data_IF_628849546254
#
_entry.id   IF_628849546254
#
_cell.length_a   1.000
_cell.length_b   1.000
_cell.length_c   1.000
_cell.angle_alpha   90.00
_cell.angle_beta   90.00
_cell.angle_gamma   90.00
#
_symmetry.space_group_name_H-M   'P 1'
#
loop_
_entity.id
_entity.type
_entity.pdbx_description
1 polymer ?
#
# COMPACT_ATOMS: atom_id res chain seq x y z
N UNK A 1 4.00 -4.30 -3.10
CA UNK A 1 2.99 -4.65 -3.79
C UNK A 1 1.89 -4.84 -3.14
N UNK A 2 0.42 -5.21 -2.85
CA UNK A 2 -0.66 -4.98 -2.40
C UNK A 2 -1.63 -6.03 -3.80
N UNK A 3 -2.19 -7.08 -2.82
CA UNK A 3 -3.21 -8.03 -3.05
C UNK A 3 -4.57 -7.99 -2.44
N UNK A 4 -5.64 -8.05 -3.54
CA UNK A 4 -6.70 -8.46 -2.59
C UNK A 4 -6.92 -10.02 -1.57
N UNK A 5 -7.98 -9.94 -0.90
CA UNK A 5 -8.20 -10.82 0.32
C UNK A 5 -8.29 -12.49 -0.50
N UNK A 6 -9.55 -12.31 -1.37
CA UNK A 6 -8.99 -13.93 -2.64
C UNK A 6 -7.86 -14.06 -3.25
N UNK A 7 -7.28 -13.41 -3.22
CA UNK A 7 -5.53 -13.51 -3.78
C UNK A 7 -4.91 -14.17 -2.96
N UNK A 8 -5.03 -13.60 -2.03
CA UNK A 8 -4.25 -14.18 -0.47
C UNK A 8 -5.10 -15.57 -0.01
N UNK A 9 -5.99 -15.65 0.00
CA UNK A 9 -6.71 -16.96 0.25
C UNK A 9 -5.98 -18.07 -0.73
N UNK A 10 -5.67 -17.88 -1.81
CA UNK A 10 -4.87 -18.95 -2.93
C UNK A 10 -4.07 -18.96 -2.89
N UNK A 11 -3.01 -17.89 -2.21
CA UNK A 11 -1.74 -18.12 -1.73
C UNK A 11 -1.64 -19.10 -0.80
N UNK A 12 -2.56 -18.91 0.30
CA UNK A 12 -2.30 -19.43 1.79
C UNK A 12 -2.70 -20.79 1.48
N UNK A 13 -3.61 -21.65 0.16
CA UNK A 13 -4.07 -22.68 0.13
C UNK A 13 -2.91 -23.42 -0.34
N UNK A 14 -2.05 -22.63 -1.11
CA UNK A 14 -0.74 -23.47 -1.93
C UNK A 14 0.32 -24.18 -0.69
N UNK A 15 0.08 -23.47 0.84
CA UNK A 15 1.02 -23.58 1.77
C UNK A 15 0.13 -24.30 2.92
N UNK A 16 -1.10 -24.74 2.60
CA UNK A 16 -1.71 -25.81 3.32
C UNK A 16 -2.39 -25.08 4.66
N UNK A 17 -2.30 -23.72 4.30
CA UNK A 17 -3.18 -23.13 5.69
C UNK A 17 -4.65 -22.91 5.23
N UNK A 18 -5.05 -23.36 6.33
CA UNK A 18 -6.80 -23.51 6.70
C UNK A 18 -7.51 -22.17 6.20
N UNK A 19 -8.63 -21.85 5.46
CA UNK A 19 -9.58 -20.71 4.87
C UNK A 19 -10.57 -21.44 4.92
N UNK A 20 -11.67 -20.05 4.87
CA UNK A 20 -12.89 -20.53 4.38
C UNK A 20 -13.32 -20.75 2.91
N UNK A 21 -13.97 -21.58 2.31
CA UNK A 21 -14.44 -22.00 1.12
C UNK A 21 -14.99 -20.76 0.25
N UNK A 22 -14.64 -20.22 -0.61
CA UNK A 22 -15.11 -19.07 -1.43
C UNK A 22 -14.70 -18.64 -2.97
N UNK A 23 -15.24 -18.04 -3.77
CA UNK A 23 -14.77 -17.70 -4.98
C UNK A 23 -15.27 -16.23 -5.09
N UNK A 24 -14.01 -15.54 -5.81
CA UNK A 24 -14.51 -14.13 -6.61
C UNK A 24 -15.70 -14.18 -7.47
N UNK A 25 -16.41 -12.95 -7.49
CA UNK A 25 -16.84 -12.54 -8.43
C UNK A 25 -17.27 -11.29 -8.93
N UNK A 26 -17.18 -10.49 -10.47
CA UNK A 26 -17.13 -9.19 -10.94
C UNK A 26 -18.69 -9.60 -11.44
N UNK A 27 -19.67 -10.30 -11.68
CA UNK A 27 -20.77 -10.18 -12.21
C UNK A 27 -21.91 -10.52 -10.97
N UNK A 28 -23.26 -10.20 -11.43
CA UNK A 28 -24.48 -10.63 -10.08
C UNK A 28 -24.88 -12.02 -10.30
N UNK A 29 -24.63 -12.75 -11.44
CA UNK A 29 -24.44 -14.18 -12.03
C UNK A 29 -23.52 -14.86 -11.84
N UNK A 30 -22.45 -14.66 -11.46
CA UNK A 30 -21.62 -15.72 -10.17
C UNK A 30 -21.36 -15.61 -9.28
N UNK A 31 -21.53 -13.99 -8.83
CA UNK A 31 -21.46 -13.97 -7.35
C UNK A 31 -23.07 -15.07 -6.55
N UNK A 32 -24.35 -15.14 -7.50
CA UNK A 32 -25.17 -15.70 -7.15
C UNK A 32 -24.61 -17.77 -7.63
N UNK A 33 -24.20 -17.89 -8.61
CA UNK A 33 -24.03 -19.32 -8.93
C UNK A 33 -23.19 -20.00 -7.79
N UNK A 34 -21.89 -18.95 -7.43
CA UNK A 34 -20.69 -19.13 -6.62
C UNK A 34 -21.80 -19.81 -5.07
N UNK A 35 -22.59 -18.78 -4.71
CA UNK A 35 -23.34 -19.56 -3.44
C UNK A 35 -24.16 -21.02 -4.09
N UNK A 36 -24.56 -20.95 -5.16
CA UNK A 36 -25.25 -22.21 -5.21
C UNK A 36 -24.37 -23.02 -5.22
N UNK A 37 -23.08 -23.45 -5.94
CA UNK A 37 -22.10 -24.01 -5.35
C UNK A 37 -21.64 -24.27 -3.97
N UNK A 38 -21.55 -23.49 -3.13
CA UNK A 38 -21.24 -23.66 -1.47
C UNK A 38 -22.85 -24.27 -0.95
N UNK A 39 -23.47 -24.64 -1.53
CA UNK A 39 -24.76 -24.97 -0.78
C UNK A 39 -24.96 -24.59 0.09
N UNK A 40 -26.35 -25.53 1.56
CA UNK A 40 -26.93 -24.88 2.24
C UNK A 40 -25.82 -24.53 3.19
N UNK A 41 -25.03 -23.45 3.15
CA UNK A 41 -24.89 -22.53 4.10
C UNK A 41 -24.34 -20.89 4.20
N UNK A 42 -24.73 -20.92 5.34
CA UNK A 42 -25.01 -19.25 5.43
C UNK A 42 -23.41 -19.06 4.50
N UNK A 43 -23.56 -17.89 3.90
CA UNK A 43 -22.05 -17.31 2.88
C UNK A 43 -22.33 -15.89 3.49
N UNK A 44 -20.99 -15.26 2.89
CA UNK A 44 -20.68 -13.83 3.16
C UNK A 44 -19.87 -13.52 2.14
N UNK A 45 -20.82 -11.78 1.79
CA UNK A 45 -19.86 -11.58 0.92
C UNK A 45 -19.41 -10.15 0.93
N UNK A 46 -17.98 -10.32 0.66
CA UNK A 46 -17.18 -9.09 0.99
C UNK A 46 -16.60 -8.30 -0.33
N UNK A 47 -16.89 -6.90 -0.47
CA UNK A 47 -16.27 -5.87 -1.29
C UNK A 47 -14.81 -6.66 -1.32
N UNK A 48 -14.13 -6.32 -2.45
CA UNK A 48 -12.50 -6.41 -2.74
C UNK A 48 -12.12 -5.14 -3.22
N UNK A 49 -11.49 -4.14 -2.33
CA UNK A 49 -10.90 -3.35 -2.03
C UNK A 49 -9.34 -3.25 -1.12
N UNK A 50 -8.42 -2.77 -1.94
CA UNK A 50 -7.40 -2.51 -1.05
C UNK A 50 -7.40 -1.56 0.09
N UNK A 51 -8.30 -1.93 1.10
CA UNK A 51 -8.63 -0.86 2.33
C UNK A 51 -9.22 -2.33 3.52
N UNK A 52 -8.85 -1.65 4.66
CA UNK A 52 -9.39 -2.16 5.94
C UNK A 52 -10.67 -1.60 6.50
N UNK A 53 -11.26 -2.38 6.94
CA UNK A 53 -12.69 -1.32 7.73
C UNK A 53 -13.74 -1.52 6.97
N UNK A 54 -13.85 -2.33 5.76
CA UNK A 54 -14.88 -2.30 5.10
C UNK A 54 -16.16 -2.60 5.61
N UNK A 55 -16.01 -3.54 6.86
CA UNK A 55 -17.34 -3.84 7.31
C UNK A 55 -17.87 -2.91 8.19
N UNK A 56 -17.43 -1.97 8.18
CA UNK A 56 -17.94 -0.45 8.87
C UNK A 56 -18.11 0.99 8.05
N UNK A 57 -17.82 0.70 7.15
CA UNK A 57 -16.95 1.51 5.68
C UNK A 57 -19.16 1.73 4.74
N UNK A 58 -19.25 3.02 4.01
CA UNK A 58 -20.54 3.28 3.40
C UNK A 58 -20.23 3.34 2.19
N UNK A 59 -20.84 2.79 1.42
CA UNK A 59 -21.21 3.23 0.25
C UNK A 59 -21.69 4.57 -0.46
N UNK A 60 -21.15 5.27 -1.40
CA UNK A 60 -21.86 6.88 -1.78
C UNK A 60 -23.20 6.61 -2.52
N UNK A 61 -23.83 5.34 -2.45
CA UNK A 61 -25.22 4.98 -2.95
C UNK A 61 -26.03 4.56 -1.54
N UNK A 62 -25.70 4.98 -0.30
CA UNK A 62 -26.28 4.82 1.19
C UNK A 62 -26.22 3.44 1.85
N UNK A 63 -25.69 2.39 0.60
CA UNK A 63 -25.56 1.14 1.76
C UNK A 63 -24.62 0.94 2.37
N UNK A 64 -25.04 0.64 3.62
CA UNK A 64 -23.82 0.59 4.65
C UNK A 64 -23.19 -0.62 5.05
N UNK A 65 -22.08 -1.30 4.94
CA UNK A 65 -20.85 -2.47 5.08
C UNK A 65 -20.84 -2.71 3.76
N UNK A 66 -19.60 -3.43 3.79
CA UNK A 66 -18.81 -3.76 2.44
C UNK A 66 -18.32 -5.17 3.11
N UNK A 67 -19.18 -6.04 4.23
CA UNK A 67 -19.65 -7.33 4.34
C UNK A 67 -20.76 -7.78 5.14
N UNK A 68 -21.31 -8.50 4.22
CA UNK A 68 -22.29 -9.33 4.49
C UNK A 68 -22.79 -10.51 4.42
N UNK A 69 -23.45 -11.12 5.54
CA UNK A 69 -23.95 -12.76 5.78
C UNK A 69 -25.15 -12.45 4.66
N UNK A 70 -25.25 -13.87 4.56
CA UNK A 70 -26.65 -14.05 3.71
C UNK A 70 -27.00 -15.69 3.55
N UNK A 71 -28.23 -16.31 3.71
CA UNK A 71 -28.88 -17.00 3.36
C UNK A 71 -28.99 -17.98 2.19
N UNK A 72 -29.58 -17.34 1.03
CA UNK A 72 -29.87 -17.64 -0.01
C UNK A 72 -29.15 -17.03 -1.34
N UNK A 73 -28.92 -18.04 -1.96
CA UNK A 73 -28.44 -17.29 -3.58
C UNK A 73 -28.75 -16.03 -4.25
N UNK A 74 -30.46 -15.80 -4.30
CA UNK A 74 -31.37 -14.59 -4.70
C UNK A 74 -30.57 -13.58 -3.64
N UNK A 75 -30.35 -13.68 -1.87
CA UNK A 75 -29.80 -12.43 -1.00
C UNK A 75 -28.71 -12.08 -1.51
N UNK A 76 -27.58 -12.87 -1.98
CA UNK A 76 -26.07 -12.67 -2.40
C UNK A 76 -26.32 -11.91 -3.72
N UNK A 77 -27.02 -12.35 -4.29
CA UNK A 77 -26.98 -11.32 -5.93
C UNK A 77 -27.96 -10.19 -5.57
N UNK A 78 -28.94 -10.18 -4.50
CA UNK A 78 -29.18 -8.41 -3.83
C UNK A 78 -28.34 -7.62 -3.49
N UNK A 79 -27.47 -8.43 -2.39
CA UNK A 79 -26.07 -7.59 -2.23
C UNK A 79 -25.25 -6.97 -2.95
N UNK A 80 -24.87 -7.90 -3.81
CA UNK A 80 -23.54 -8.06 -4.83
C UNK A 80 -24.12 -6.76 -5.63
N UNK A 81 -25.44 -6.73 -5.97
CA UNK A 81 -25.63 -5.73 -6.75
C UNK A 81 -25.80 -4.14 -6.00
N UNK A 82 -25.70 -4.46 -5.12
CA UNK A 82 -25.99 -2.57 -3.85
C UNK A 82 -23.96 -2.40 -3.79
N UNK A 83 -23.11 -3.56 -4.34
CA UNK A 83 -21.80 -3.02 -4.25
C UNK A 83 -20.58 -3.06 -5.14
N UNK A 84 -21.26 -4.13 -6.48
CA UNK A 84 -20.93 -3.39 -7.54
C UNK A 84 -20.40 -2.98 -8.04
N UNK A 85 -19.50 -1.78 -9.19
CA UNK A 85 -19.27 -0.47 -9.33
C UNK A 85 -19.61 0.93 -8.32
N UNK A 86 -19.94 0.22 -7.21
CA UNK A 86 -20.24 1.38 -6.37
C UNK A 86 -19.10 1.44 -5.90
N UNK A 87 -19.24 3.17 -5.00
CA UNK A 87 -17.37 3.24 -4.04
C UNK A 87 -18.00 3.04 -2.86
N UNK A 88 -17.02 2.71 -2.08
CA UNK A 88 -16.73 2.21 -1.19
C UNK A 88 -16.15 2.79 0.01
N UNK A 89 -16.69 4.07 1.03
CA UNK A 89 -16.09 4.79 2.01
C UNK A 89 -15.30 3.91 2.89
N UNK A 90 -13.96 4.21 3.59
CA UNK A 90 -13.99 3.70 4.53
C UNK A 90 -13.05 4.50 5.51
N UNK A 91 -12.66 4.18 6.85
CA UNK A 91 -11.57 5.23 7.39
C UNK A 91 -10.04 5.27 6.86
N UNK A 92 -10.00 4.29 5.80
CA UNK A 92 -8.43 4.06 4.73
C UNK A 92 -8.30 4.66 3.45
N UNK A 93 -9.44 4.72 3.25
CA UNK A 93 -9.99 5.04 2.06
C UNK A 93 -10.20 6.16 1.88
N UNK A 94 -10.33 7.29 3.25
CA UNK A 94 -10.24 8.75 3.17
C UNK A 94 -11.92 8.71 2.39
N UNK A 95 -11.95 10.19 2.12
CA UNK A 95 -13.62 10.64 1.67
C UNK A 95 -13.72 10.25 0.31
N UNK A 96 -12.77 9.95 -0.76
CA UNK A 96 -12.82 9.92 -2.17
C UNK A 96 -13.14 8.11 -2.27
N UNK A 97 -12.94 7.24 -1.24
CA UNK A 97 -13.26 6.01 -1.49
C UNK A 97 -12.55 5.00 -2.28
N UNK A 98 -13.06 3.95 -2.72
CA UNK A 98 -12.61 3.13 -3.54
C UNK A 98 -13.74 2.42 -4.48
N UNK A 99 -13.81 2.39 -5.74
CA UNK A 99 -14.51 1.61 -6.42
C UNK A 99 -14.73 -0.45 -6.50
N UNK A 100 -15.65 -0.95 -5.98
CA UNK A 100 -16.00 -2.00 -5.87
C UNK A 100 -16.10 -2.83 -6.98
N UNK A 101 -14.89 -3.37 -7.51
CA UNK A 101 -15.13 -3.89 -9.11
C UNK A 101 -15.50 -5.24 -8.63
N UNK A 102 -14.92 -6.39 -7.40
CA UNK A 102 -15.57 -7.64 -7.50
C UNK A 102 -15.65 -7.47 -5.80
N UNK A 103 -16.30 -8.63 -5.55
CA UNK A 103 -16.91 -9.29 -4.24
C UNK A 103 -16.44 -10.65 -4.15
N UNK A 104 -15.60 -10.89 -2.80
CA UNK A 104 -15.86 -12.25 -2.24
C UNK A 104 -16.77 -12.66 -2.36
N UNK A 105 -17.50 -14.11 -2.45
CA UNK A 105 -18.09 -14.86 -1.93
C UNK A 105 -18.14 -16.15 -1.22
N UNK A 106 -17.85 -15.88 -0.24
CA UNK A 106 -17.48 -17.65 0.81
C UNK A 106 -18.42 -18.12 1.85
N UNK A 107 -18.09 -19.34 2.34
CA UNK A 107 -18.56 -19.51 3.33
C UNK A 107 -18.26 -18.60 4.69
N UNK A 108 -19.72 -18.30 5.32
CA UNK A 108 -19.46 -17.97 6.72
C UNK A 108 -19.08 -18.70 8.00
N UNK A 109 -17.93 -18.42 8.42
CA UNK A 109 -17.85 -19.07 9.90
C UNK A 109 -18.28 -18.49 11.25
N UNK A 110 -18.55 -19.66 11.62
CA UNK A 110 -19.26 -19.47 13.19
C UNK A 110 -18.11 -18.94 13.73
N UNK A 111 -17.80 -17.77 14.41
CA UNK A 111 -16.82 -17.67 15.05
C UNK A 111 -16.92 -17.83 16.78
N UNK A 112 -16.31 -18.24 17.25
CA UNK A 112 -16.08 -18.44 18.91
C UNK A 112 -15.03 -17.47 19.03
N UNK A 113 -13.87 -17.13 18.70
CA UNK A 113 -12.73 -16.56 19.30
C UNK A 113 -11.86 -15.56 17.81
N UNK A 114 -11.75 -14.39 17.61
CA UNK A 114 -10.54 -13.41 16.86
C UNK A 114 -9.50 -13.32 17.52
N UNK A 115 -8.46 -13.76 16.96
CA UNK A 115 -7.35 -13.36 17.11
C UNK A 115 -6.47 -12.80 15.80
N UNK A 116 -5.40 -11.65 16.11
CA UNK A 116 -4.85 -11.02 15.38
C UNK A 116 -2.96 -12.29 15.11
N UNK A 117 -2.62 -12.28 14.22
CA UNK A 117 -1.67 -12.96 13.68
C UNK A 117 -0.89 -12.51 12.40
N UNK A 118 0.59 -12.01 12.83
CA UNK A 118 1.35 -11.16 11.28
C UNK A 118 2.54 -11.72 11.24
N UNK A 119 3.36 -11.99 10.53
CA UNK A 119 4.85 -12.46 9.96
C UNK A 119 4.73 -10.87 8.85
N UNK A 120 6.24 -10.55 9.92
CA UNK A 120 6.65 -9.00 9.16
C UNK A 120 8.04 -8.75 9.42
N UNK A 121 8.58 -8.31 8.31
CA UNK A 121 10.17 -7.62 8.83
C UNK A 121 10.08 -6.78 9.76
N UNK A 122 11.05 -7.28 10.62
CA UNK A 122 11.40 -6.11 11.84
C UNK A 122 12.31 -5.47 11.14
N UNK A 123 12.68 -4.04 10.82
CA UNK A 123 13.62 -3.17 10.59
C UNK A 123 15.25 -3.16 11.22
N UNK A 124 14.46 -3.05 12.60
CA UNK A 124 15.29 -2.64 13.49
C UNK A 124 15.85 -4.27 13.87
N UNK A 125 15.60 -5.06 13.44
CA UNK A 125 17.17 -6.38 13.93
C UNK A 125 16.81 -7.12 12.94
N UNK A 126 16.49 -6.52 11.64
CA UNK A 126 16.35 -7.03 10.31
C UNK A 126 16.24 -8.55 10.05
N UNK A 127 15.40 -9.21 10.96
CA UNK A 127 14.74 -10.57 10.90
C UNK A 127 13.03 -10.57 10.29
N UNK A 128 12.54 -11.92 10.38
CA UNK A 128 11.38 -12.47 10.34
C UNK A 128 10.77 -12.18 11.66
N UNK A 129 9.55 -11.54 11.77
CA UNK A 129 8.57 -11.56 13.58
C UNK A 129 7.57 -11.71 13.21
N UNK A 130 7.14 -12.30 14.03
CA UNK A 130 5.48 -12.78 14.51
C UNK A 130 4.85 -11.60 15.58
N UNK A 131 3.86 -11.10 15.03
CA UNK A 131 3.17 -10.12 15.79
C UNK A 131 1.70 -11.25 16.35
N UNK A 132 1.67 -10.88 17.08
CA UNK A 132 0.25 -11.89 17.43
C UNK A 132 -0.57 -11.25 19.03
N UNK A 133 -1.76 -11.35 18.71
CA UNK A 133 -2.86 -10.91 20.01
C UNK A 133 -3.76 -11.44 20.03
N UNK A 134 -4.11 -11.80 21.54
CA UNK A 134 -5.51 -12.33 21.59
C UNK A 134 -6.70 -11.79 21.21
N UNK A 135 -6.63 -10.48 20.84
CA UNK A 135 -7.32 -8.70 20.43
C UNK A 135 -7.61 -9.47 19.13
N UNK A 136 -8.11 -10.13 18.30
CA UNK A 136 -8.40 -9.74 17.22
C UNK A 136 -9.73 -8.94 16.56
N UNK A 137 -9.84 -9.09 14.95
CA UNK A 137 -10.82 -8.15 13.95
C UNK A 137 -10.90 -6.60 14.64
N UNK A 138 -9.69 -6.13 15.16
CA UNK A 138 -9.63 -4.84 15.87
C UNK A 138 -8.25 -3.88 15.12
N UNK A 139 -7.90 -2.85 14.95
CA UNK A 139 -6.94 -2.41 14.66
C UNK A 139 -6.30 -2.47 15.78
N UNK A 140 -4.42 -3.10 15.03
CA UNK A 140 -3.69 -3.48 15.64
C UNK A 140 -2.82 -2.80 16.71
N UNK A 141 -2.53 -1.36 15.96
CA UNK A 141 -2.11 -0.13 16.27
C UNK A 141 -2.88 0.56 17.24
N UNK A 142 -3.61 0.27 17.70
CA UNK A 142 -4.94 0.71 18.67
C UNK A 142 -5.02 -0.30 19.83
N UNK A 143 -4.63 -1.79 20.06
CA UNK A 143 -4.27 -2.59 20.72
C UNK A 143 -3.00 -1.82 21.50
N UNK A 144 -1.81 -2.03 20.17
CA UNK A 144 -0.43 -1.38 20.85
C UNK A 144 -0.29 -0.13 21.54
N UNK A 145 -1.46 0.20 21.43
CA UNK A 145 -1.26 1.80 22.29
C UNK A 145 -2.56 1.88 23.44
N UNK A 146 -3.13 1.00 23.72
CA UNK A 146 -3.92 0.63 25.01
C UNK A 146 -3.42 -0.34 25.89
N UNK A 147 -2.70 -1.68 25.39
CA UNK A 147 -2.76 -2.41 25.91
C UNK A 147 -1.38 -3.61 24.92
N UNK A 148 -0.08 -2.66 25.44
CA UNK A 148 0.91 -2.97 24.72
C UNK A 148 1.62 -4.28 25.25
N UNK A 149 0.90 -5.15 26.37
CA UNK A 149 1.28 -6.02 27.11
C UNK A 149 0.33 -7.80 26.84
N UNK A 150 -0.54 -7.43 26.04
CA UNK A 150 -1.83 -8.13 24.98
C UNK A 150 -1.00 -8.14 23.45
N UNK A 151 0.37 -7.80 23.25
CA UNK A 151 1.13 -7.78 21.69
C UNK A 151 2.03 -8.91 21.99
N UNK A 152 2.04 -9.90 21.75
CA UNK A 152 2.96 -11.08 21.67
C UNK A 152 3.87 -10.92 20.60
N UNK A 153 5.22 -10.72 20.75
CA UNK A 153 6.70 -10.88 19.55
C UNK A 153 7.21 -12.35 19.84
N UNK A 154 7.71 -12.74 18.73
CA UNK A 154 8.52 -13.41 18.63
C UNK A 154 9.17 -13.50 17.36
N UNK A 155 10.19 -13.46 17.58
CA UNK A 155 11.46 -12.88 16.55
C UNK A 155 12.22 -14.23 16.03
N UNK A 156 12.26 -14.65 15.13
CA UNK A 156 12.62 -15.62 13.98
C UNK A 156 14.45 -15.48 13.53
N UNK A 157 14.87 -16.51 14.09
CA UNK A 157 15.85 -16.36 13.27
C UNK A 157 16.51 -16.48 11.87
N UNK A 158 16.54 -15.97 11.08
CA UNK A 158 16.59 -15.58 9.26
C UNK A 158 17.41 -17.27 8.68
N UNK A 159 18.31 -17.57 9.36
CA UNK A 159 19.05 -18.85 8.77
C UNK A 159 18.47 -20.05 9.16
N UNK A 160 17.89 -20.22 10.33
CA UNK A 160 17.03 -21.40 11.98
C UNK A 160 15.96 -21.22 10.87
N UNK A 161 15.16 -20.42 10.60
CA UNK A 161 13.72 -19.92 10.47
C UNK A 161 12.65 -20.43 11.51
N UNK A 162 11.44 -20.83 11.19
CA UNK A 162 10.55 -20.81 12.10
C UNK A 162 10.50 -21.87 12.94
N UNK A 163 10.85 -22.07 14.27
CA UNK A 163 11.04 -23.63 14.68
C UNK A 163 9.88 -23.73 15.48
N UNK A 164 9.66 -25.40 15.51
CA UNK A 164 8.12 -25.84 16.19
C UNK A 164 8.10 -25.29 17.83
N UNK A 165 9.09 -25.03 18.22
CA UNK A 165 8.77 -24.10 19.44
C UNK A 165 8.03 -23.51 19.73
N UNK A 166 8.80 -22.26 18.80
CA UNK A 166 8.23 -20.91 18.81
C UNK A 166 6.55 -21.04 18.17
N UNK A 167 6.00 -22.34 17.36
CA UNK A 167 4.90 -21.57 16.93
C UNK A 167 4.01 -22.79 18.16
N UNK A 168 4.30 -23.19 19.06
CA UNK A 168 3.53 -24.18 20.14
C UNK A 168 3.50 -22.74 21.45
N UNK A 169 5.17 -22.20 21.64
CA UNK A 169 4.91 -21.31 22.30
C UNK A 169 3.85 -19.92 22.35
N UNK A 170 4.08 -19.50 20.74
CA UNK A 170 3.19 -18.31 20.43
C UNK A 170 1.49 -18.76 20.86
N UNK A 171 1.32 -20.36 20.54
CA UNK A 171 0.04 -20.53 20.37
C UNK A 171 -0.94 -20.84 21.69
N UNK A 172 0.49 -21.11 22.51
CA UNK A 172 0.20 -21.69 24.01
C UNK A 172 -0.09 -19.66 25.06
N UNK A 173 0.76 -18.87 24.58
CA UNK A 173 0.51 -17.46 25.14
C UNK A 173 -0.64 -17.01 24.34
N UNK A 174 -1.30 -16.97 22.72
CA UNK A 174 -2.62 -16.49 22.62
C UNK A 174 -3.78 -17.50 23.29
N UNK A 175 -3.79 -18.37 23.92
CA UNK A 175 -4.44 -19.49 25.00
C UNK A 175 -5.57 -20.30 24.06
N UNK A 176 -4.59 -21.01 22.99
CA UNK A 176 -5.06 -21.90 22.40
C UNK A 176 -5.13 -23.28 23.40
N UNK A 177 -6.21 -24.05 23.24
CA UNK A 177 -6.99 -25.48 23.96
C UNK A 177 -5.43 -26.93 23.44
N UNK A 178 -5.21 -27.17 24.15
CA UNK A 178 -4.44 -29.00 23.69
C UNK A 178 -4.72 -29.39 22.62
N UNK A 179 -6.05 -29.65 22.39
CA UNK A 179 -6.64 -30.10 20.84
C UNK A 179 -6.46 -29.19 19.87
N UNK A 180 -6.57 -27.77 19.83
CA UNK A 180 -6.46 -26.94 19.29
C UNK A 180 -4.74 -26.42 18.17
N UNK A 181 -3.51 -26.60 19.59
CA UNK A 181 -2.25 -26.81 19.23
C UNK A 181 -1.43 -26.92 17.85
N UNK A 182 -1.87 -28.45 17.65
CA UNK A 182 -1.45 -28.76 15.98
C UNK A 182 -2.02 -28.13 15.15
N UNK A 183 -3.31 -27.41 14.99
CA UNK A 183 -3.87 -26.78 13.92
C UNK A 183 -3.16 -25.72 13.43
N UNK A 184 -3.26 -24.70 15.01
CA UNK A 184 -2.57 -23.41 15.19
C UNK A 184 -1.13 -23.71 14.68
N UNK A 185 -0.57 -24.33 15.54
CA UNK A 185 1.06 -24.53 14.65
C UNK A 185 1.41 -24.69 13.57
N UNK A 186 0.36 -25.82 12.72
CA UNK A 186 0.53 -25.81 11.50
C UNK A 186 0.11 -24.34 10.38
N UNK A 187 -0.96 -23.71 11.11
CA UNK A 187 -1.43 -22.59 10.19
C UNK A 187 -0.50 -21.76 10.56
N UNK A 188 -0.03 -21.35 11.29
CA UNK A 188 1.17 -20.40 11.80
C UNK A 188 2.91 -20.78 10.85
N UNK A 189 3.25 -22.23 10.59
CA UNK A 189 4.08 -22.20 9.86
C UNK A 189 3.95 -21.98 8.34
N UNK A 190 2.78 -22.28 7.95
CA UNK A 190 2.03 -22.06 6.97
C UNK A 190 1.79 -20.69 6.04
N UNK A 191 1.69 -20.12 7.38
CA UNK A 191 2.00 -18.33 7.09
C UNK A 191 3.23 -17.94 6.88
N UNK A 192 3.95 -18.43 8.23
CA UNK A 192 5.61 -17.97 7.85
C UNK A 192 6.31 -18.69 6.42
N UNK A 193 5.50 -19.58 6.05
CA UNK A 193 6.36 -19.99 4.41
C UNK A 193 6.11 -19.60 3.56
N UNK A 194 4.59 -19.15 3.46
CA UNK A 194 4.43 -17.89 2.38
C UNK A 194 5.01 -16.65 2.49
N UNK A 195 5.04 -16.29 3.67
CA UNK A 195 5.67 -14.65 3.85
C UNK A 195 7.32 -14.86 2.79
N UNK A 196 8.31 -15.94 3.54
CA UNK A 196 9.73 -16.60 3.12
C UNK A 196 9.63 -16.33 1.23
N UNK A 197 8.74 -17.30 0.74
CA UNK A 197 8.86 -17.97 -0.38
C UNK A 197 8.20 -17.14 -1.86
N UNK A 198 7.14 -15.79 -1.00
CA UNK A 198 7.18 -14.97 -1.73
C UNK A 198 7.86 -13.72 -1.77
N UNK A 199 8.88 -13.74 -0.69
CA UNK A 199 9.76 -12.18 -0.43
C UNK A 199 8.23 -11.11 0.14
N UNK A 200 7.37 -11.46 0.44
CA UNK A 200 6.41 -10.80 1.68
C UNK A 200 7.37 -9.88 2.66
N UNK A 201 7.19 -8.45 2.64
CA UNK A 201 7.19 -7.33 3.43
C UNK A 201 6.61 -7.94 4.56
N UNK A 202 5.15 -8.47 4.69
CA UNK A 202 4.40 -8.61 5.66
C UNK A 202 3.37 -9.50 5.28
N UNK A 203 2.97 -10.26 5.93
CA UNK A 203 1.74 -11.46 6.06
C UNK A 203 0.25 -11.42 7.18
N UNK A 204 -0.31 -10.85 7.03
CA UNK A 204 -1.20 -10.16 8.12
C UNK A 204 -2.74 -11.34 7.95
N UNK A 205 -2.79 -11.76 9.58
CA UNK A 205 -4.08 -12.34 9.09
C UNK A 205 -4.89 -11.58 10.27
N UNK A 206 -5.95 -10.94 10.34
CA UNK A 206 -6.77 -10.42 10.86
C UNK A 206 -8.69 -10.26 10.36
N UNK A 207 -9.36 -11.03 10.77
CA UNK A 207 -9.28 -11.58 12.29
C UNK A 207 -8.66 -13.58 11.71
N UNK A 208 -7.57 -14.18 12.44
CA UNK A 208 -7.37 -15.94 12.44
C UNK A 208 -8.72 -15.89 13.44
N UNK A 209 -9.31 -16.97 13.30
CA UNK A 209 -10.55 -17.59 14.15
C UNK A 209 -10.29 -18.82 14.62
N UNK A 210 -11.20 -18.88 16.15
CA UNK A 210 -11.27 -19.86 16.31
C UNK A 210 -12.36 -20.71 16.32
N UNK A 211 -13.22 -21.36 15.62
CA UNK A 211 -15.05 -21.28 14.93
C UNK A 211 -15.26 -21.92 16.10
N UNK A 212 -16.67 -22.32 16.58
CA UNK A 212 -17.13 -23.16 17.47
C UNK A 212 -17.30 -24.26 17.18
N UNK A 213 -16.59 -25.06 15.94
CA UNK A 213 -16.46 -26.41 16.07
C UNK A 213 -15.27 -26.92 16.87
N UNK A 214 -14.29 -25.51 17.04
CA UNK A 214 -12.86 -25.80 17.68
C UNK A 214 -11.87 -25.69 16.32
N UNK A 215 -12.31 -25.54 15.22
CA UNK A 215 -11.50 -25.20 13.94
C UNK A 215 -10.53 -24.02 13.92
N UNK A 216 -9.14 -23.92 13.29
CA UNK A 216 -8.69 -22.78 13.28
C UNK A 216 -8.32 -22.56 11.63
N UNK A 217 -8.86 -21.12 11.35
CA UNK A 217 -9.03 -20.74 9.57
C UNK A 217 -8.15 -19.08 9.87
N UNK A 218 -7.68 -19.05 9.09
CA UNK A 218 -7.61 -17.59 8.61
C UNK A 218 -8.54 -17.12 7.46
N UNK A 219 -9.27 -16.03 8.17
CA UNK A 219 -10.88 -15.84 7.77
C UNK A 219 -10.59 -14.80 6.94
N UNK A 220 -9.70 -13.37 7.29
CA UNK A 220 -9.21 -11.96 6.53
C UNK A 220 -7.49 -12.18 6.23
N UNK A 221 -7.04 -11.77 5.52
CA UNK A 221 -5.56 -12.07 4.75
C UNK A 221 -5.26 -10.81 4.04
N UNK A 222 -4.62 -10.18 4.45
CA UNK A 222 -3.38 -9.02 4.19
C UNK A 222 -1.96 -9.19 3.77
N UNK A 223 -1.72 -9.24 2.43
CA UNK A 223 -0.58 -9.59 1.99
C UNK A 223 0.31 -7.89 1.16
N UNK A 224 1.70 -7.80 2.17
CA UNK A 224 2.25 -6.92 1.63
C UNK A 224 3.56 -7.67 0.64
N UNK A 225 4.06 -7.63 -0.82
CA UNK A 225 4.77 -7.96 -1.33
C UNK A 225 6.34 -7.04 -1.25
N UNK A 226 7.61 -7.64 -1.54
CA UNK A 226 8.52 -6.59 -1.21
C UNK A 226 8.72 -5.83 -3.01
N UNK A 227 8.52 -4.92 -3.18
CA UNK A 227 8.48 -4.64 -4.67
C UNK A 227 9.48 -4.94 -5.58
N UNK A 228 10.97 -4.86 -4.55
CA UNK A 228 12.24 -4.99 -5.29
C UNK A 228 12.69 -6.60 -5.96
N UNK A 229 11.78 -7.61 -5.13
CA UNK A 229 11.66 -8.78 -5.58
C UNK A 229 10.86 -9.15 -6.36
N UNK A 230 9.74 -8.55 -7.02
CA UNK A 230 8.66 -9.23 -8.15
C UNK A 230 9.19 -9.28 -9.50
N UNK A 231 10.55 -8.84 -9.95
CA UNK A 231 11.20 -9.58 -11.36
C UNK A 231 11.27 -11.16 -11.04
N UNK A 232 11.44 -11.86 -9.44
CA UNK A 232 11.53 -13.32 -9.54
C UNK A 232 10.44 -14.25 -9.21
N UNK A 233 9.05 -13.30 -9.21
CA UNK A 233 7.81 -13.12 -8.60
C UNK A 233 7.10 -13.24 -9.68
N UNK A 234 6.75 -13.48 -11.10
CA UNK A 234 5.92 -12.37 -12.14
C UNK A 234 4.21 -13.67 -11.80
N UNK A 235 4.40 -14.58 -11.25
CA UNK A 235 3.35 -15.04 -11.11
C UNK A 235 2.40 -14.00 -9.68
N UNK A 236 3.34 -13.21 -8.73
CA UNK A 236 2.89 -12.34 -7.61
C UNK A 236 2.68 -11.57 -8.63
N UNK A 237 3.05 -10.71 -9.44
CA UNK A 237 3.32 -9.45 -10.09
C UNK A 237 1.85 -10.05 -11.04
N UNK A 238 1.57 -10.90 -11.86
CA UNK A 238 0.14 -10.83 -12.49
C UNK A 238 -1.04 -10.80 -11.74
N UNK A 239 -0.92 -10.60 -10.07
CA UNK A 239 -2.25 -10.48 -9.37
C UNK A 239 -2.53 -9.02 -9.35
N UNK A 240 -1.26 -8.29 -9.47
CA UNK A 240 -1.27 -6.71 -9.33
C UNK A 240 -2.44 -5.90 -9.92
N UNK A 241 -3.16 -5.33 -9.21
CA UNK A 241 -4.71 -4.51 -9.78
C UNK A 241 -4.35 -3.43 -9.31
N UNK A 242 -4.12 -2.55 -10.84
CA UNK A 242 -3.78 -1.41 -11.26
C UNK A 242 -4.81 -0.05 -10.48
N UNK A 243 -6.05 -0.82 -10.63
CA UNK A 243 -6.91 0.30 -10.43
C UNK A 243 -7.34 0.47 -8.81
N UNK A 244 -6.42 -0.15 -8.01
CA UNK A 244 -6.46 0.14 -6.82
C UNK A 244 -5.09 0.87 -6.16
N UNK A 245 -4.48 0.97 -7.50
CA UNK A 245 -3.23 2.23 -6.88
C UNK A 245 -3.23 3.40 -7.21
N UNK A 246 -2.50 4.40 -6.80
CA UNK A 246 -2.36 5.65 -6.72
C UNK A 246 -2.10 5.54 -8.83
N UNK A 247 -2.94 6.39 -9.32
CA UNK A 247 -2.48 6.99 -11.12
C UNK A 247 -1.53 7.31 -11.42
N UNK A 248 -0.72 8.53 -10.13
CA UNK A 248 0.39 8.77 -10.56
C UNK A 248 1.49 7.95 -10.24
N UNK A 249 1.61 7.11 -9.64
CA UNK A 249 2.45 6.48 -9.10
C UNK A 249 2.40 5.46 -10.06
N UNK A 250 1.61 4.56 -10.64
CA UNK A 250 1.37 3.92 -11.97
C UNK A 250 2.10 4.31 -12.84
N UNK A 251 1.52 5.95 -13.13
CA UNK A 251 2.19 6.53 -14.19
C UNK A 251 3.88 6.44 -14.49
N UNK A 252 3.97 6.87 -13.53
CA UNK A 252 5.96 7.23 -12.90
C UNK A 252 6.53 6.05 -12.95
N UNK A 253 5.54 4.51 -12.73
CA UNK A 253 6.84 3.56 -12.99
C UNK A 253 6.81 2.91 -14.38
N UNK A 254 5.75 3.46 -15.36
CA UNK A 254 6.02 3.09 -16.66
C UNK A 254 7.15 3.97 -16.84
N UNK A 255 8.15 4.76 -16.36
CA UNK A 255 8.87 5.20 -16.65
C UNK A 255 10.28 5.16 -16.18
N UNK A 256 10.30 4.19 -15.02
CA UNK A 256 11.39 3.62 -14.11
C UNK A 256 11.34 4.85 -12.89
N UNK A 257 10.20 5.76 -12.33
CA UNK A 257 10.27 6.63 -11.58
C UNK A 257 9.78 6.53 -10.66
N UNK A 258 11.09 6.65 -9.23
CA UNK A 258 9.72 6.22 -8.06
C UNK A 258 9.55 7.46 -7.41
N UNK A 259 8.03 7.62 -7.67
CA UNK A 259 7.12 8.22 -7.11
C UNK A 259 6.39 7.85 -5.47
N UNK A 260 5.89 8.51 -4.87
CA UNK A 260 5.07 8.36 -3.80
C UNK A 260 4.07 9.76 -3.48
N UNK A 261 2.89 9.78 -3.67
CA UNK A 261 1.61 10.74 -3.71
C UNK A 261 1.65 10.64 -1.84
N UNK A 262 1.56 12.07 -1.65
CA UNK A 262 1.44 13.13 -0.31
C UNK A 262 0.22 13.73 -0.77
N UNK A 263 -0.18 14.58 0.55
CA UNK A 263 -1.42 15.32 1.11
C UNK A 263 -1.05 16.49 0.53
N UNK A 264 0.13 17.36 0.70
CA UNK A 264 0.88 18.38 0.68
C UNK A 264 0.26 19.18 -0.64
N UNK A 265 1.27 20.54 -0.71
CA UNK A 265 0.73 21.16 -1.68
C UNK A 265 2.38 21.40 -2.70
N UNK A 266 3.49 21.56 -2.43
CA UNK A 266 4.47 21.94 -2.64
C UNK A 266 5.13 21.00 -3.42
N UNK A 267 5.51 20.48 -4.70
CA UNK A 267 5.57 19.23 -5.85
C UNK A 267 7.22 19.28 -5.92
N UNK A 268 8.04 18.37 -5.53
CA UNK A 268 9.21 17.83 -4.97
C UNK A 268 10.13 17.03 -6.44
N UNK A 269 11.00 17.49 -6.55
CA UNK A 269 11.84 16.66 -8.53
C UNK A 269 13.43 16.92 -7.35
N UNK A 270 13.79 15.66 -7.24
CA UNK A 270 15.30 15.34 -6.65
C UNK A 270 15.77 14.14 -7.12
N UNK A 271 16.98 14.10 -6.93
CA UNK A 271 17.67 13.30 -7.47
C UNK A 271 18.74 12.50 -6.25
N UNK A 272 17.94 11.16 -6.04
CA UNK A 272 18.84 10.33 -4.61
C UNK A 272 17.57 10.74 -3.66
N UNK A 273 17.49 9.40 -3.23
CA UNK A 273 16.26 9.04 -2.19
C UNK A 273 16.28 9.66 -1.26
N UNK A 274 17.71 9.87 -0.34
CA UNK A 274 18.32 10.93 0.88
C UNK A 274 18.40 11.92 0.58
N UNK A 275 18.49 12.64 -0.71
CA UNK A 275 18.32 14.06 -0.74
C UNK A 275 16.66 14.14 -0.96
N UNK A 276 15.86 13.46 -1.65
CA UNK A 276 14.01 13.75 -1.68
C UNK A 276 13.82 13.93 -0.38
N UNK A 277 14.45 12.78 0.55
CA UNK A 277 13.84 12.66 2.38
C UNK A 277 14.19 14.19 2.77
N UNK A 278 15.84 14.37 2.49
CA UNK A 278 15.60 16.08 3.76
C UNK A 278 15.07 17.13 2.88
N UNK A 279 14.50 17.20 1.65
CA UNK A 279 14.23 18.25 0.69
C UNK A 279 12.76 17.83 1.59
N UNK A 280 12.06 16.91 1.82
CA UNK A 280 10.54 17.20 2.62
C UNK A 280 10.90 16.94 3.43
N UNK A 281 11.59 17.09 4.40
CA UNK A 281 12.27 17.57 5.92
C UNK A 281 12.35 18.44 5.97
N UNK A 282 13.31 19.22 5.15
CA UNK A 282 13.66 21.11 5.50
C UNK A 282 12.15 22.06 4.78
N UNK A 283 11.16 21.26 3.91
CA UNK A 283 10.37 22.02 3.57
C UNK A 283 9.16 22.19 4.89
N UNK A 284 8.89 20.96 5.46
CA UNK A 284 8.43 20.61 6.58
C UNK A 284 8.41 21.55 7.71
N UNK A 285 10.12 22.01 7.46
CA UNK A 285 10.72 22.62 8.85
C UNK A 285 10.31 23.97 8.75
N UNK A 286 10.39 24.34 7.50
CA UNK A 286 10.10 25.79 7.34
C UNK A 286 8.64 26.18 7.32
N UNK A 287 7.59 24.96 7.41
CA UNK A 287 6.01 25.17 7.38
C UNK A 287 5.00 25.01 6.45
N UNK A 288 5.88 24.75 5.72
CA UNK A 288 5.25 23.87 4.04
C UNK A 288 4.83 22.24 4.32
N UNK A 289 4.19 22.19 2.82
CA UNK A 289 3.92 20.18 3.18
C UNK A 289 3.92 19.83 1.58
N UNK A 290 4.70 18.81 1.74
CA UNK A 290 5.38 17.91 0.35
C UNK A 290 3.86 17.51 0.33
N UNK A 291 3.95 17.22 -1.35
CA UNK A 291 3.34 16.44 -1.46
C UNK A 291 3.28 15.02 -2.53
N UNK A 292 4.55 15.16 -2.83
CA UNK A 292 4.91 13.85 -2.73
C UNK A 292 6.67 13.39 -2.44
N UNK A 293 7.14 12.33 -2.71
CA UNK A 293 8.39 11.62 -3.29
C UNK A 293 8.44 11.66 -4.06
N UNK A 294 9.60 12.18 -4.99
CA UNK A 294 10.22 11.92 -5.96
C UNK A 294 11.59 11.53 -6.49
N UNK A 295 12.11 10.52 -6.77
CA UNK A 295 13.51 10.74 -6.84
C UNK A 295 13.96 9.76 -8.74
N UNK A 296 14.30 11.00 -9.51
CA UNK A 296 14.36 10.44 -10.79
C UNK A 296 15.88 9.61 -10.48
N UNK A 297 16.75 9.40 -9.81
CA UNK A 297 17.35 8.48 -9.84
C UNK A 297 18.81 9.40 -10.51
N UNK A 298 19.97 8.85 -10.12
CA UNK A 298 21.28 9.54 -10.54
C UNK A 298 21.76 9.37 -12.02
N UNK A 299 21.21 8.69 -12.71
CA UNK A 299 21.27 8.34 -14.27
C UNK A 299 19.90 8.67 -15.19
N UNK A 300 19.28 9.42 -14.44
CA UNK A 300 17.80 9.93 -15.56
C UNK A 300 18.14 10.64 -16.87
N UNK A 301 16.95 10.24 -17.46
CA UNK A 301 18.03 10.57 -18.94
C UNK A 301 16.78 12.02 -18.79
N UNK A 302 16.78 12.86 -20.49
CA UNK A 302 16.30 14.04 -20.40
C UNK A 302 14.57 13.36 -20.56
N UNK A 303 14.25 12.15 -20.77
CA UNK A 303 12.90 11.87 -21.21
C UNK A 303 12.09 11.73 -20.12
N UNK A 304 12.87 10.85 -19.17
CA UNK A 304 12.33 10.67 -17.77
C UNK A 304 12.08 11.67 -16.62
N UNK A 305 13.06 12.85 -16.59
CA UNK A 305 12.58 14.00 -16.00
C UNK A 305 11.50 15.03 -17.07
N UNK A 306 11.40 14.67 -17.99
CA UNK A 306 10.42 15.10 -19.04
C UNK A 306 8.90 14.56 -18.38
N UNK A 307 8.89 13.41 -17.64
CA UNK A 307 7.96 13.16 -17.34
C UNK A 307 7.24 13.20 -16.60
N UNK A 308 8.58 12.97 -15.39
CA UNK A 308 8.69 13.16 -13.84
C UNK A 308 7.86 14.63 -13.85
N UNK A 309 8.34 15.32 -14.17
CA UNK A 309 7.57 17.25 -14.42
C UNK A 309 6.59 16.91 -15.05
N UNK A 310 6.20 16.55 -15.99
CA UNK A 310 4.65 15.92 -16.42
C UNK A 310 3.49 15.97 -15.24
N UNK A 311 4.04 14.78 -14.81
CA UNK A 311 3.31 14.12 -13.66
C UNK A 311 3.29 15.40 -12.48
N UNK A 312 4.03 15.88 -11.78
CA UNK A 312 3.99 17.38 -10.85
C UNK A 312 2.98 18.20 -11.37
N UNK A 313 2.81 18.52 -12.51
CA UNK A 313 2.10 19.70 -12.79
C UNK A 313 0.36 18.92 -12.73
N UNK A 314 0.55 17.83 -13.22
CA UNK A 314 -0.79 16.96 -13.72
C UNK A 314 -1.43 16.67 -11.86
N UNK A 315 -0.80 17.27 -10.91
CA UNK A 315 -1.79 17.35 -9.92
C UNK A 315 -2.42 18.32 -9.47
N UNK A 316 -3.35 18.55 -9.35
CA UNK A 316 -4.19 19.92 -9.11
C UNK A 316 -3.97 21.26 -7.57
N UNK A 317 -3.74 19.79 -6.58
CA UNK A 317 -3.24 20.31 -5.59
C UNK A 317 -1.85 21.42 -5.31
N UNK A 318 -1.05 20.53 -6.35
CA UNK A 318 0.61 21.81 -6.45
C UNK A 318 0.33 23.03 -6.52
N UNK A 319 0.86 23.44 -5.83
CA UNK A 319 0.86 25.33 -5.86
C UNK A 319 2.38 25.73 -5.78
N UNK A 320 3.18 24.87 -5.92
CA UNK A 320 5.15 25.16 -6.09
C UNK A 320 5.45 23.77 -6.39
N UNK A 321 6.48 23.93 -7.20
CA UNK A 321 6.87 23.12 -7.54
C UNK A 321 8.41 23.58 -6.82
N UNK A 322 9.75 22.32 -6.31
CA UNK A 322 10.73 22.73 -5.54
C UNK A 322 11.86 21.57 -6.29
N UNK A 323 12.39 21.90 -7.39
CA UNK A 323 13.40 20.81 -8.23
C UNK A 323 14.87 21.00 -7.39
N UNK A 324 15.38 19.79 -7.36
CA UNK A 324 16.43 20.32 -6.23
C UNK A 324 17.43 19.08 -6.62
N UNK A 325 18.44 19.51 -7.45
CA UNK A 325 19.31 18.32 -8.23
C UNK A 325 20.73 19.05 -7.59
N UNK A 326 21.37 17.32 -7.24
CA UNK A 326 22.97 17.47 -6.97
C UNK A 326 23.54 16.51 -8.18
N UNK A 327 24.38 17.51 -8.80
CA UNK A 327 24.66 16.94 -10.26
C UNK A 327 26.32 16.01 -9.66
N UNK A 328 25.88 14.40 -9.98
CA UNK A 328 26.88 13.72 -9.87
C UNK A 328 27.18 12.55 -11.25
N UNK A 329 27.04 11.80 -10.84
CA UNK A 329 26.36 10.92 -12.52
C UNK A 329 25.57 11.12 -13.74
N UNK A 330 24.36 12.38 -12.46
CA UNK A 330 23.44 12.98 -13.40
C UNK A 330 23.62 14.55 -13.82
N UNK A 331 23.91 15.17 -14.51
CA UNK A 331 24.17 16.24 -14.85
C UNK A 331 23.28 17.42 -14.95
N UNK A 332 23.58 18.87 -14.20
CA UNK A 332 22.57 19.55 -14.38
C UNK A 332 21.72 19.84 -15.43
N UNK A 333 22.35 20.40 -16.33
CA UNK A 333 22.21 20.85 -18.27
C UNK A 333 21.30 19.70 -18.51
N UNK A 334 21.25 18.08 -18.49
CA UNK A 334 20.53 17.41 -18.72
C UNK A 334 19.16 17.61 -18.21
N UNK A 335 19.02 17.55 -16.46
CA UNK A 335 17.89 18.38 -16.28
C UNK A 335 17.60 19.52 -16.41
N UNK A 336 17.64 20.71 -16.31
CA UNK A 336 17.41 21.99 -17.29
C UNK A 336 16.42 21.41 -18.97
N UNK A 337 17.68 20.68 -19.22
CA UNK A 337 16.83 20.50 -20.36
C UNK A 337 15.22 19.40 -20.34
N UNK A 338 15.39 18.82 -19.52
CA UNK A 338 14.26 17.82 -19.30
C UNK A 338 12.78 19.02 -18.99
N UNK A 339 13.45 19.97 -17.85
CA UNK A 339 12.17 21.27 -17.03
C UNK A 339 11.66 21.96 -18.41
N UNK A 340 13.00 22.60 -19.36
CA UNK A 340 12.72 23.30 -20.52
C UNK A 340 11.84 22.43 -21.40
N UNK A 341 11.63 21.35 -21.86
CA UNK A 341 11.13 20.24 -22.75
C UNK A 341 9.77 20.38 -21.97
N UNK A 342 9.68 19.69 -20.49
CA UNK A 342 8.15 19.88 -20.11
C UNK A 342 7.90 21.06 -19.96
N UNK A 343 7.98 22.26 -19.67
CA UNK A 343 7.48 23.61 -19.56
C UNK A 343 6.91 23.74 -20.81
N UNK A 344 7.51 23.74 -21.88
CA UNK A 344 7.31 23.82 -23.90
C UNK A 344 5.69 22.90 -23.86
N UNK A 345 5.64 21.55 -22.80
CA UNK A 345 4.70 21.14 -23.92
C UNK A 345 3.52 20.81 -23.03
N UNK A 346 3.68 22.08 -21.72
CA UNK A 346 2.56 22.06 -20.49
C UNK A 346 2.60 23.41 -20.14
N UNK A 347 1.40 24.03 -20.10
CA UNK A 347 1.52 25.39 -19.20
C UNK A 347 1.27 25.21 -18.01
N UNK A 348 2.88 25.58 -17.70
CA UNK A 348 3.40 26.10 -16.32
C UNK A 348 2.41 27.03 -15.54
N UNK A 349 1.68 26.66 -14.55
CA UNK A 349 0.99 27.38 -14.18
C UNK A 349 1.38 27.96 -12.54
N UNK A 350 2.22 27.20 -12.28
CA UNK A 350 2.90 27.14 -10.98
C UNK A 350 3.90 27.25 -10.81
N UNK A 351 4.53 28.28 -9.53
CA UNK A 351 5.83 28.77 -9.48
C UNK A 351 6.89 27.67 -9.37
N UNK A 352 8.04 27.70 -9.80
CA UNK A 352 8.93 27.13 -10.32
C UNK A 352 10.30 27.02 -9.28
N UNK A 353 10.49 26.67 -8.22
CA UNK A 353 11.67 26.58 -7.06
C UNK A 353 13.41 26.04 -7.60
N UNK A 354 14.39 26.71 -8.06
CA UNK A 354 15.28 25.29 -8.86
C UNK A 354 16.68 25.72 -7.85
N UNK A 355 17.00 24.63 -7.10
CA UNK A 355 18.13 24.46 -6.64
C UNK A 355 19.33 23.36 -7.82
N UNK A 356 20.15 24.23 -8.32
CA UNK A 356 21.07 23.29 -8.86
C UNK A 356 22.67 23.40 -8.44
N UNK A 357 23.33 22.24 -8.07
CA UNK A 357 24.56 22.38 -8.17
C UNK A 357 25.28 20.77 -8.24
N UNK A 358 26.68 21.06 -8.11
CA UNK A 358 27.57 19.41 -8.72
C UNK A 358 27.87 20.08 -10.21
N UNK A 359 27.83 18.47 -10.97
CA UNK A 359 28.36 18.80 -12.43
C UNK A 359 27.55 19.22 -13.67
N UNK A 360 28.09 20.05 -14.18
CA UNK A 360 27.69 20.83 -15.09
C UNK A 360 26.61 21.76 -14.42
N UNK A 361 26.77 22.72 -13.26
CA UNK A 361 25.53 23.48 -12.60
C UNK A 361 25.70 24.66 -14.00
N UNK A 362 26.99 25.42 -13.99
CA UNK A 362 26.95 26.79 -14.70
C UNK A 362 26.21 26.33 -16.37
N UNK A 363 26.25 25.48 -17.00
CA UNK A 363 25.75 25.50 -17.88
C UNK A 363 24.01 24.80 -17.95
N UNK A 364 23.31 24.53 -16.86
CA UNK A 364 22.61 23.87 -16.59
C UNK A 364 21.60 25.68 -15.70
N UNK A 365 22.22 25.96 -15.48
CA UNK A 365 21.89 27.91 -14.96
C UNK A 365 21.65 28.61 -15.81
N UNK A 366 23.00 28.33 -16.82
CA UNK A 366 22.94 29.25 -18.12
C UNK A 366 21.42 28.64 -19.53
N UNK A 367 21.59 27.86 -19.40
CA UNK A 367 20.14 27.19 -19.82
C UNK A 367 19.05 27.67 -19.81
N UNK A 368 18.43 27.58 -17.88
CA UNK A 368 17.11 28.23 -17.63
C UNK A 368 17.04 29.18 -17.59
N UNK A 369 18.21 29.90 -17.63
CA UNK A 369 18.28 31.63 -17.54
C UNK A 369 18.17 31.85 -19.28
N UNK A 370 18.30 31.32 -20.09
CA UNK A 370 17.94 31.53 -21.93
C UNK A 370 16.70 31.38 -22.26
N UNK A 371 15.92 30.39 -21.03
CA UNK A 371 14.82 30.09 -21.48
C UNK A 371 13.29 31.03 -21.43
N UNK A 372 12.45 30.47 -22.04
CA UNK A 372 11.01 31.38 -21.36
C UNK A 372 10.70 30.86 -20.16
N UNK A 373 11.10 29.75 -19.48
CA UNK A 373 10.63 29.64 -18.41
C UNK A 373 10.74 30.00 -17.06
N UNK A 374 9.76 30.80 -16.44
CA UNK A 374 9.93 31.49 -15.23
C UNK A 374 10.08 30.98 -13.90
N UNK A 375 11.50 30.96 -13.84
CA UNK A 375 11.84 30.37 -12.47
C UNK A 375 12.19 31.32 -11.02
N UNK A 376 12.59 30.27 -10.24
CA UNK A 376 12.75 31.58 -8.70
C UNK A 376 14.23 30.42 -8.80
N UNK A 377 15.31 31.14 -8.89
CA UNK A 377 16.44 30.88 -8.49
C UNK A 377 16.62 30.51 -7.02
N UNK A 378 17.86 29.50 -6.86
CA UNK A 378 18.23 28.90 -5.29
C UNK A 378 19.60 28.92 -4.70
N UNK A 379 19.81 29.37 -3.53
CA UNK A 379 21.71 29.32 -3.58
C UNK A 379 22.18 28.28 -2.89
N UNK A 380 21.11 27.71 -1.86
CA UNK A 380 21.38 26.15 -0.69
C UNK A 380 19.70 25.67 -0.62
N UNK A 381 19.76 24.74 -0.17
CA UNK A 381 18.84 23.79 0.37
C UNK A 381 17.66 24.38 1.16
N UNK A 382 18.00 25.27 2.09
CA UNK A 382 17.52 25.99 3.28
C UNK A 382 16.93 27.15 1.98
N UNK A 383 17.29 28.40 1.50
CA UNK A 383 16.88 29.35 0.72
C UNK A 383 15.89 28.26 -0.05
N UNK A 384 16.11 27.35 -0.89
CA UNK A 384 15.17 26.72 -2.08
C UNK A 384 13.55 26.13 -1.30
N UNK A 385 14.08 25.55 0.19
CA UNK A 385 12.72 25.48 0.93
C UNK A 385 12.02 26.43 1.10
N UNK A 386 12.64 27.90 1.94
CA UNK A 386 11.82 28.92 2.20
C UNK A 386 11.06 29.38 1.02
N UNK A 387 11.75 29.59 -0.06
CA UNK A 387 11.01 29.98 -1.21
C UNK A 387 9.85 29.26 -2.03
N UNK A 388 9.84 28.22 -2.02
CA UNK A 388 9.24 27.14 -1.94
C UNK A 388 7.88 27.21 -1.01
N UNK A 389 7.59 27.47 -0.26
CA UNK A 389 7.68 27.74 1.07
C UNK A 389 6.42 29.08 0.56
N UNK A 390 6.92 30.54 0.58
CA UNK A 390 6.57 31.41 0.09
C UNK A 390 5.71 31.39 -0.99
N UNK A 391 6.33 30.75 -1.89
CA UNK A 391 5.84 30.70 -3.64
C UNK A 391 4.26 29.74 -3.39
N UNK A 392 3.87 28.88 -2.25
CA UNK A 392 2.89 28.02 -2.30
C UNK A 392 2.21 28.79 -1.33
N UNK A 393 2.04 29.54 -0.53
CA UNK A 393 1.11 30.49 0.50
C UNK A 393 0.63 32.08 -0.82
N UNK A 394 1.35 32.23 -2.03
CA UNK A 394 0.88 33.42 -2.60
C UNK A 394 -0.04 33.02 -3.61
N UNK A 395 -0.51 32.08 -3.63
CA UNK A 395 -1.62 31.23 -4.09
C UNK A 395 -2.78 30.56 -3.05
#
# INVERSE_FOLDING_TARGET
MNIHEYQAKELLQRFEVATTRGKVASTLDEAEQIARELGDVDVVVKAQIHAGGRGKGEFKNGFNGGVHIRKTPQEVRKVAAKMLGQILVTHQTGPTGRVVNKVLVAESAEIAREIYFAVLLDRATAAPLIVASSEGGVDIETVAAKSPEKIIREPIDPLAGLQPFQTRKVAKQLGFESSQLKSAAKLFEGLYRTFVAFDCSMVEVNPLVITTKGDVLALDAKFNFDDNALYRHPEIEALRDVAEEDPREVEASKHGLNYIGLDGNIACLVNGAGLAMATMDIIKFYGGEPANFLDVGGGATEEQVTEAFKILIADKKVKAILVNIFGGIMKCDVIAQGIINAAKTVNLSVPLVIRLEGTNVERGKKLLKESVVELIAADDLADAAQKAVAAAKRK
#
